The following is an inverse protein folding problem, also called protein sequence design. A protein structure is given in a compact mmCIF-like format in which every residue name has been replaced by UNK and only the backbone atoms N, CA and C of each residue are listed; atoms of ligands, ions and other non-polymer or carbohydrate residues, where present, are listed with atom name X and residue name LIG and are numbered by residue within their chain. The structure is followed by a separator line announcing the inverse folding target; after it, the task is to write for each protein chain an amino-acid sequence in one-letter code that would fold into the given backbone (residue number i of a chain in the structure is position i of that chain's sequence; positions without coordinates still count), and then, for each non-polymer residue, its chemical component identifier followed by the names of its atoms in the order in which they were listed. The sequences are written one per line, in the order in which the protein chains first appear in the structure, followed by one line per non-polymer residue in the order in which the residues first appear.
data_IF_200002495877
#
_entry.id   IF_200002495877
#
_cell.length_a   1.000
_cell.length_b   1.000
_cell.length_c   1.000
_cell.angle_alpha   90.00
_cell.angle_beta   90.00
_cell.angle_gamma   90.00
#
_symmetry.space_group_name_H-M   'P 1'
#
loop_
_entity.id
_entity.type
_entity.pdbx_description
1 polymer ?
#
# COMPACT_ATOMS: atom_id res chain seq x y z
N UNK A 1 31.85 -1.25 -22.73
CA UNK A 1 31.49 -1.06 -21.75
C UNK A 1 30.77 0.24 -21.48
N UNK A 2 29.74 -0.57 -20.76
CA UNK A 2 28.58 0.28 -20.19
C UNK A 2 29.44 1.41 -19.27
N UNK A 3 28.63 2.51 -19.59
CA UNK A 3 29.01 3.80 -18.79
C UNK A 3 28.55 3.85 -17.45
N UNK A 4 29.12 3.48 -16.30
CA UNK A 4 28.74 3.16 -14.91
C UNK A 4 27.59 4.92 -14.65
N UNK A 5 26.59 4.61 -14.31
CA UNK A 5 25.51 5.72 -13.88
C UNK A 5 26.14 6.64 -13.47
N UNK A 6 25.67 7.84 -13.56
CA UNK A 6 26.05 9.03 -13.25
C UNK A 6 25.42 9.10 -11.37
N UNK A 7 26.52 9.26 -10.27
CA UNK A 7 26.03 8.50 -9.32
C UNK A 7 25.04 10.17 -8.75
N UNK A 8 25.30 11.42 -9.34
CA UNK A 8 24.45 12.16 -8.42
C UNK A 8 23.12 12.43 -9.20
N UNK A 9 22.73 11.60 -10.53
CA UNK A 9 21.53 11.43 -10.71
C UNK A 9 20.80 10.43 -10.28
N UNK A 10 21.64 9.18 -9.98
CA UNK A 10 20.79 8.10 -9.00
C UNK A 10 20.82 8.84 -7.58
N UNK A 11 21.27 9.63 -7.25
CA UNK A 11 21.10 9.57 -5.63
C UNK A 11 19.93 11.35 -5.70
N UNK A 12 19.70 11.61 -6.58
CA UNK A 12 18.63 12.69 -7.16
C UNK A 12 17.41 11.87 -6.99
N UNK A 13 17.68 10.67 -7.83
CA UNK A 13 16.20 9.75 -7.74
C UNK A 13 16.10 8.98 -6.68
N UNK A 14 16.85 9.01 -5.86
CA UNK A 14 16.46 8.30 -4.68
C UNK A 14 16.32 9.34 -3.35
N UNK A 15 16.29 10.23 -3.50
CA UNK A 15 16.00 11.85 -2.64
C UNK A 15 14.72 11.11 -2.12
N UNK A 16 13.92 11.14 -0.71
CA UNK A 16 12.65 11.59 -0.65
C UNK A 16 12.23 12.68 0.18
N UNK A 17 11.35 12.96 0.07
CA UNK A 17 10.57 14.02 0.92
C UNK A 17 9.59 13.37 1.62
N UNK A 18 9.40 14.01 2.82
CA UNK A 18 8.21 13.47 3.62
C UNK A 18 6.93 14.58 3.16
N UNK A 19 6.09 13.74 2.78
CA UNK A 19 4.95 13.66 2.13
C UNK A 19 3.58 13.30 3.30
N UNK A 20 2.59 14.15 3.10
CA UNK A 20 1.05 13.45 4.32
C UNK A 20 0.50 12.84 2.88
N UNK A 21 -0.19 11.33 3.08
CA UNK A 21 -1.39 11.06 2.87
C UNK A 21 -2.74 11.97 2.67
N UNK A 22 -2.67 12.76 4.05
CA UNK A 22 -4.21 13.60 4.31
C UNK A 22 -3.76 14.84 3.54
N UNK A 23 -2.28 15.57 2.60
CA UNK A 23 -2.63 16.27 1.90
C UNK A 23 -3.00 16.02 0.13
N UNK A 24 -3.43 14.77 0.20
CA UNK A 24 -3.90 14.09 -1.07
C UNK A 24 -5.16 13.66 -0.85
N UNK A 25 -6.02 13.72 0.30
CA UNK A 25 -7.27 13.87 0.45
C UNK A 25 -8.24 14.48 0.23
N UNK A 26 -9.05 13.99 -0.93
CA UNK A 26 -10.16 14.57 -1.51
C UNK A 26 -11.33 15.04 -0.18
N UNK A 27 -12.02 15.90 -0.08
CA UNK A 27 -13.37 15.93 0.67
C UNK A 27 -14.14 14.80 0.53
N UNK A 28 -14.89 15.12 1.43
CA UNK A 28 -15.87 13.24 1.21
C UNK A 28 -17.64 14.12 0.85
N UNK A 29 -18.22 13.27 0.31
CA UNK A 29 -19.28 13.51 0.04
C UNK A 29 -20.36 13.35 1.54
N UNK A 30 -20.50 14.19 2.02
CA UNK A 30 -21.81 14.24 3.80
C UNK A 30 -22.90 13.33 3.26
N UNK A 31 -23.48 12.98 2.03
CA UNK A 31 -24.83 11.99 2.14
C UNK A 31 -23.68 10.47 1.85
N UNK A 32 -22.65 10.23 0.87
CA UNK A 32 -22.03 9.03 1.13
C UNK A 32 -21.51 8.89 2.36
N UNK A 33 -20.70 10.07 2.87
CA UNK A 33 -20.16 9.39 4.06
C UNK A 33 -21.04 9.08 5.48
N UNK A 34 -22.56 9.38 5.30
CA UNK A 34 -23.42 8.72 6.29
C UNK A 34 -23.53 7.07 5.65
N UNK A 35 -23.86 6.88 4.66
CA UNK A 35 -23.61 5.46 4.19
C UNK A 35 -22.42 4.47 4.66
N UNK A 36 -21.19 5.30 4.85
CA UNK A 36 -19.90 4.77 4.95
C UNK A 36 -20.20 4.60 6.72
N UNK A 37 -20.14 5.97 7.57
CA UNK A 37 -20.49 5.42 8.77
C UNK A 37 -21.62 4.72 9.49
N UNK A 38 -22.57 4.03 8.60
CA UNK A 38 -23.13 3.63 9.02
C UNK A 38 -23.01 1.84 8.87
N UNK A 39 -22.46 1.91 7.53
CA UNK A 39 -21.39 0.66 7.41
C UNK A 39 -20.88 0.35 8.29
N UNK A 40 -19.81 1.11 8.88
CA UNK A 40 -19.10 1.02 9.88
C UNK A 40 -19.42 0.65 11.42
N UNK A 41 -20.49 1.33 11.26
CA UNK A 41 -21.27 0.47 12.36
C UNK A 41 -21.91 -0.77 12.40
N UNK A 42 -22.51 -0.78 11.38
CA UNK A 42 -23.07 -2.56 11.15
C UNK A 42 -21.73 -3.52 11.46
N UNK A 43 -20.68 -3.01 10.75
CA UNK A 43 -19.12 -3.67 10.54
C UNK A 43 -18.81 -4.45 12.24
N UNK A 44 -18.82 -2.80 12.95
CA UNK A 44 -18.61 -2.87 14.64
C UNK A 44 -19.33 -3.56 15.38
N UNK A 45 -20.72 -3.71 15.24
CA UNK A 45 -21.98 -4.36 16.08
C UNK A 45 -21.50 -5.97 16.73
N UNK A 46 -21.34 -5.88 17.62
CA UNK A 46 -21.56 -7.22 18.16
C UNK A 46 -22.55 -8.10 17.74
N UNK A 47 -22.39 -9.33 17.20
CA UNK A 47 -22.80 -10.76 16.89
C UNK A 47 -22.72 -11.22 15.22
N UNK A 48 -23.77 -11.73 14.73
CA UNK A 48 -23.52 -12.59 13.29
C UNK A 48 -23.85 -11.16 12.49
N UNK A 49 -23.00 -10.70 11.69
CA UNK A 49 -23.04 -9.36 10.44
C UNK A 49 -23.33 -10.51 9.22
N UNK A 50 -24.29 -9.40 8.75
CA UNK A 50 -24.21 -9.63 7.60
C UNK A 50 -23.19 -8.93 6.67
N UNK A 51 -21.87 -9.29 5.68
CA UNK A 51 -21.15 -8.30 5.30
C UNK A 51 -21.53 -7.94 3.61
N UNK A 52 -23.01 -8.65 3.05
CA UNK A 52 -23.40 -8.05 2.08
C UNK A 52 -24.09 -6.88 2.21
N UNK A 53 -25.01 -6.67 3.21
CA UNK A 53 -25.19 -5.58 3.91
C UNK A 53 -24.36 -4.26 4.21
N UNK A 54 -22.92 -4.43 4.48
CA UNK A 54 -22.38 -3.53 4.81
C UNK A 54 -21.78 -3.40 3.35
N UNK A 55 -21.08 -4.56 2.61
CA UNK A 55 -20.52 -4.28 1.64
C UNK A 55 -21.49 -3.44 0.20
N UNK A 56 -22.93 -3.62 -0.14
CA UNK A 56 -24.13 -2.78 -0.19
C UNK A 56 -23.75 -0.88 0.23
N UNK A 57 -23.88 -0.89 1.04
CA UNK A 57 -23.39 0.26 1.38
C UNK A 57 -21.74 1.53 1.08
N UNK A 58 -20.90 0.05 1.33
CA UNK A 58 -19.54 1.14 1.19
C UNK A 58 -19.76 0.98 -0.60
N UNK A 59 -20.15 0.31 -1.47
CA UNK A 59 -20.11 -0.03 -3.12
C UNK A 59 -21.33 1.50 -3.61
N UNK A 60 -21.76 1.81 -3.09
CA UNK A 60 -22.77 3.13 -3.11
C UNK A 60 -21.79 3.89 -2.55
N UNK A 61 -21.23 4.18 -1.41
CA UNK A 61 -20.13 5.37 -1.05
C UNK A 61 -19.17 5.55 -1.79
N UNK A 62 -18.24 4.28 -2.41
CA UNK A 62 -17.26 4.62 -3.10
C UNK A 62 -17.48 4.86 -4.43
N UNK A 63 -18.96 4.76 -5.11
CA UNK A 63 -19.19 4.99 -6.26
C UNK A 63 -19.28 6.64 -6.32
N UNK A 64 -19.70 7.04 -4.66
CA UNK A 64 -19.17 8.91 -4.74
C UNK A 64 -17.91 9.01 -4.27
N UNK A 65 -16.71 8.62 -4.69
CA UNK A 65 -15.42 8.80 -4.74
C UNK A 65 -15.15 8.83 -2.93
N UNK A 66 -15.97 7.90 -2.07
CA UNK A 66 -15.73 7.62 -0.90
C UNK A 66 -14.52 6.96 -0.60
N UNK A 67 -13.15 7.40 -0.02
CA UNK A 67 -12.21 6.86 -0.36
C UNK A 67 -12.09 5.55 0.61
N UNK A 68 -12.47 5.83 2.01
CA UNK A 68 -12.45 5.28 3.04
C UNK A 68 -13.37 3.51 2.78
N UNK A 69 -15.11 4.01 1.88
CA UNK A 69 -15.87 3.19 1.77
C UNK A 69 -15.17 1.83 0.45
N UNK A 70 -14.41 2.83 -0.24
CA UNK A 70 -13.18 2.19 -1.17
C UNK A 70 -12.35 1.08 -0.39
N UNK A 71 -11.65 1.24 0.12
CA UNK A 71 -10.54 0.33 0.89
C UNK A 71 -11.06 -0.56 2.05
N UNK A 72 -12.12 -0.05 2.84
CA UNK A 72 -13.13 -1.07 3.27
C UNK A 72 -14.06 -2.40 2.56
N UNK A 73 -14.12 -1.49 1.32
CA UNK A 73 -14.92 -2.53 0.70
C UNK A 73 -13.86 -3.96 -0.32
N UNK A 74 -12.32 -2.98 -0.36
CA UNK A 74 -11.57 -3.90 -1.49
C UNK A 74 -11.59 -5.29 0.00
N UNK A 75 -10.64 -4.61 1.07
CA UNK A 75 -10.68 -5.51 2.35
C UNK A 75 -11.70 -6.39 2.11
N UNK A 76 -13.26 -6.27 2.31
CA UNK A 76 -14.24 -7.35 2.57
C UNK A 76 -14.20 -8.19 1.56
N UNK A 77 -13.99 -7.70 0.06
CA UNK A 77 -14.35 -8.52 -1.49
C UNK A 77 -12.56 -9.00 -1.65
N UNK A 78 -11.64 -9.57 -1.06
CA UNK A 78 -10.36 -9.59 -1.16
C UNK A 78 -10.44 -10.61 -0.08
N UNK A 79 -11.32 -10.85 1.09
CA UNK A 79 -11.24 -11.89 2.38
C UNK A 79 -12.23 -12.94 1.69
N UNK A 80 -13.32 -12.20 0.80
CA UNK A 80 -14.36 -13.59 1.11
C UNK A 80 -15.42 -13.10 1.38
N UNK A 81 -15.61 -12.01 2.31
CA UNK A 81 -16.78 -11.93 3.05
C UNK A 81 -17.81 -11.15 2.66
N UNK A 82 -17.77 -10.69 1.68
CA UNK A 82 -19.25 -9.79 0.73
C UNK A 82 -18.87 -10.92 -0.89
N UNK A 83 -20.23 -10.76 -1.23
CA UNK A 83 -20.46 -11.45 -2.69
C UNK A 83 -19.91 -10.47 -3.50
N UNK A 84 -19.35 -11.13 -4.35
CA UNK A 84 -19.59 -10.27 -5.79
C UNK A 84 -19.40 -11.24 -7.15
N UNK A 85 -19.69 -11.27 -7.89
CA UNK A 85 -19.54 -11.90 -9.34
C UNK A 85 -18.06 -12.03 -9.65
N UNK A 86 -17.14 -11.29 -9.76
CA UNK A 86 -15.80 -11.35 -10.00
C UNK A 86 -15.17 -10.61 -8.54
N UNK A 87 -14.81 -11.08 -7.88
CA UNK A 87 -14.16 -9.99 -6.67
C UNK A 87 -12.98 -9.56 -6.50
N UNK A 88 -11.80 -10.52 -7.71
CA UNK A 88 -10.30 -9.46 -8.12
C UNK A 88 -10.91 -8.46 -8.66
N UNK A 89 -11.62 -8.70 -10.27
CA UNK A 89 -11.72 -7.48 -11.05
C UNK A 89 -12.08 -6.25 -10.37
N UNK A 90 -13.23 -6.51 -9.28
CA UNK A 90 -14.16 -5.41 -8.66
C UNK A 90 -13.00 -4.74 -7.54
N UNK A 91 -11.75 -5.35 -6.86
CA UNK A 91 -10.93 -5.17 -5.74
C UNK A 91 -10.06 -4.30 -6.76
N UNK A 92 -9.56 -4.38 -8.06
CA UNK A 92 -8.68 -3.67 -8.40
C UNK A 92 -9.16 -2.63 -9.23
N UNK A 93 -9.97 -2.50 -9.69
CA UNK A 93 -11.18 -1.34 -10.51
C UNK A 93 -11.15 -0.60 -9.25
N UNK A 94 -12.18 -0.72 -7.83
CA UNK A 94 -11.47 -0.27 -7.21
C UNK A 94 -10.28 0.49 -6.34
N UNK A 95 -9.26 0.22 -6.59
CA UNK A 95 -7.83 0.66 -6.93
C UNK A 95 -7.47 1.77 -7.39
N UNK A 96 -7.82 1.27 -8.92
CA UNK A 96 -7.71 2.02 -9.95
C UNK A 96 -8.61 3.24 -9.61
N UNK A 97 -9.60 3.25 -9.14
CA UNK A 97 -10.25 4.32 -8.89
C UNK A 97 -9.83 5.65 -7.71
N UNK A 98 -9.20 5.17 -6.57
CA UNK A 98 -8.26 5.82 -5.59
C UNK A 98 -7.13 6.44 -6.57
N UNK A 99 -6.78 5.29 -7.47
CA UNK A 99 -5.22 6.19 -8.12
C UNK A 99 -5.55 6.99 -9.27
N UNK A 100 -6.92 6.88 -9.92
CA UNK A 100 -8.02 8.11 -10.33
C UNK A 100 -7.74 9.32 -9.70
N UNK A 101 -8.03 9.18 -8.72
CA UNK A 101 -8.98 10.57 -7.76
C UNK A 101 -7.30 10.86 -7.06
N UNK A 102 -6.11 10.22 -7.63
CA UNK A 102 -4.92 11.14 -6.86
C UNK A 102 -4.07 10.02 -5.50
N UNK A 103 -5.07 9.44 -5.29
CA UNK A 103 -5.36 8.95 -3.48
C UNK A 103 -4.13 7.95 -3.55
N UNK A 104 -3.28 7.83 -2.75
CA UNK A 104 -1.74 7.40 -2.48
C UNK A 104 -2.23 6.02 -2.13
N UNK A 105 -3.35 5.63 -1.06
CA UNK A 105 -3.61 4.46 -0.98
C UNK A 105 -4.33 3.34 -2.18
N UNK A 106 -4.33 3.90 -3.18
CA UNK A 106 -4.98 3.07 -4.25
C UNK A 106 -3.32 2.73 -5.36
N UNK A 107 -2.06 3.37 -5.09
CA UNK A 107 -0.73 2.93 -5.39
C UNK A 107 -0.42 1.78 -4.78
N UNK A 108 -0.69 1.99 -3.23
CA UNK A 108 0.00 0.99 -2.03
C UNK A 108 -1.34 -0.54 -2.60
N UNK A 109 -2.39 0.13 -2.82
CA UNK A 109 -3.47 -1.17 -3.44
C UNK A 109 -2.67 -2.35 -4.40
N UNK A 110 -2.66 -1.62 -5.49
CA UNK A 110 -2.21 -2.36 -6.68
C UNK A 110 -0.91 -2.96 -6.59
N UNK A 111 0.29 -2.08 -5.72
CA UNK A 111 1.58 -2.44 -5.91
C UNK A 111 1.11 -3.99 -5.00
N UNK A 112 -0.09 -4.03 -3.68
CA UNK A 112 0.30 -5.36 -3.26
C UNK A 112 -0.63 -6.82 -4.06
N UNK A 113 -1.65 -6.21 -4.82
CA UNK A 113 -2.00 -7.00 -5.70
C UNK A 113 -1.16 -7.35 -6.32
N UNK A 114 -0.11 -6.79 -7.06
CA UNK A 114 0.96 -7.23 -8.26
C UNK A 114 1.77 -7.86 -7.38
N UNK A 115 2.35 -7.57 -6.17
CA UNK A 115 3.30 -9.23 -5.24
C UNK A 115 2.36 -10.14 -5.36
N UNK A 116 1.11 -9.84 -4.81
CA UNK A 116 0.31 -11.10 -3.98
C UNK A 116 -0.52 -12.10 -5.73
N UNK A 117 -0.37 -11.32 -6.75
CA UNK A 117 -0.94 -12.19 -8.15
C UNK A 117 -2.84 -11.92 -7.83
N UNK A 118 -3.34 -11.19 -6.63
CA UNK A 118 -4.45 -11.37 -6.40
C UNK A 118 -5.44 -10.19 -7.36
N UNK A 119 -6.13 -11.08 -8.74
CA UNK A 119 -6.67 -9.87 -9.78
C UNK A 119 -6.27 -9.68 -10.87
N UNK A 120 -4.64 -9.47 -10.49
CA UNK A 120 -3.29 -8.93 -11.43
C UNK A 120 -2.14 -9.95 -11.65
N UNK A 121 -1.75 -10.24 -12.81
CA UNK A 121 -0.32 -11.35 -12.74
C UNK A 121 0.37 -11.12 -11.69
N UNK A 122 0.83 -11.78 -11.16
CA UNK A 122 1.87 -11.49 -10.40
C UNK A 122 3.31 -10.31 -10.65
N UNK A 123 3.76 -9.40 -10.55
CA UNK A 123 5.21 -8.79 -10.94
C UNK A 123 5.36 -7.81 -9.98
N UNK A 124 6.80 -8.67 -9.46
CA UNK A 124 7.16 -8.06 -8.19
C UNK A 124 8.21 -6.80 -8.37
N UNK A 125 8.74 -6.48 -9.42
CA UNK A 125 9.22 -5.38 -10.33
C UNK A 125 8.25 -3.95 -9.88
N UNK A 126 7.53 -4.51 -11.06
CA UNK A 126 6.17 -3.40 -10.93
C UNK A 126 5.77 -2.90 -9.97
N UNK A 127 5.41 -4.07 -8.69
CA UNK A 127 4.76 -3.88 -7.60
C UNK A 127 5.69 -2.97 -6.73
N UNK A 128 6.92 -2.88 -6.75
CA UNK A 128 7.92 -1.81 -5.82
C UNK A 128 8.08 -0.72 -6.74
N UNK A 129 7.32 0.03 -7.66
CA UNK A 129 7.19 1.13 -8.55
C UNK A 129 6.18 1.66 -7.47
N UNK A 130 5.26 0.81 -7.51
CA UNK A 130 3.63 1.76 -7.09
C UNK A 130 3.63 1.24 -5.45
N UNK A 131 4.45 0.91 -4.89
CA UNK A 131 4.84 1.13 -3.78
C UNK A 131 5.62 2.71 -3.49
N UNK A 132 6.95 2.15 -4.32
CA UNK A 132 7.59 3.87 -4.15
C UNK A 132 6.70 5.20 -4.24
N UNK A 133 5.99 4.47 -5.50
CA UNK A 133 5.03 6.12 -5.60
C UNK A 133 4.33 6.42 -4.46
N UNK A 134 3.79 5.40 -3.82
CA UNK A 134 2.75 5.23 -3.00
C UNK A 134 3.40 6.21 -1.78
N UNK A 135 4.53 5.99 -1.40
CA UNK A 135 5.21 6.33 -0.63
C UNK A 135 5.51 8.01 -0.24
N UNK A 136 5.74 8.03 -1.99
CA UNK A 136 6.18 9.43 -2.45
C UNK A 136 4.90 10.35 -2.38
N UNK A 137 4.10 10.05 -2.97
CA UNK A 137 2.64 10.41 -2.34
C UNK A 137 2.05 10.47 -1.13
N UNK A 138 3.08 10.21 0.34
CA UNK A 138 2.47 10.26 1.45
C UNK A 138 1.80 8.96 1.98
N UNK A 139 1.71 7.93 1.27
CA UNK A 139 0.49 6.87 2.13
C UNK A 139 1.72 5.63 3.10
N UNK A 140 1.09 5.89 4.44
CA UNK A 140 1.88 5.73 5.29
C UNK A 140 2.37 3.68 5.31
N UNK A 141 1.50 3.18 5.17
CA UNK A 141 1.58 1.98 4.93
C UNK A 141 2.86 1.79 3.64
N UNK A 142 3.20 2.58 2.42
CA UNK A 142 4.10 2.32 1.69
C UNK A 142 5.13 2.80 2.02
N UNK A 143 5.08 4.01 2.70
CA UNK A 143 6.53 4.81 3.43
C UNK A 143 7.16 3.53 4.59
N UNK A 144 6.05 3.10 4.96
CA UNK A 144 7.12 2.04 5.79
C UNK A 144 7.43 0.99 5.36
N UNK A 145 6.56 0.27 4.47
CA UNK A 145 7.12 -1.05 2.95
C UNK A 145 8.26 -0.55 2.86
N UNK A 146 7.91 0.61 2.11
CA UNK A 146 9.83 1.06 0.91
C UNK A 146 10.90 1.49 2.11
N UNK A 147 10.78 2.04 3.27
CA UNK A 147 11.73 1.92 4.31
C UNK A 147 12.11 1.26 4.79
N UNK A 148 11.61 -0.34 5.26
CA UNK A 148 11.82 -1.22 5.72
C UNK A 148 12.65 -1.96 4.99
N UNK A 149 12.58 -1.64 3.61
CA UNK A 149 13.43 -2.76 2.80
C UNK A 149 14.74 -1.73 2.22
N UNK A 150 14.60 -0.24 2.78
CA UNK A 150 16.01 0.27 2.68
C UNK A 150 16.96 0.33 3.88
N UNK A 151 16.17 -0.05 5.04
CA UNK A 151 17.44 0.11 6.09
C UNK A 151 18.67 -0.89 5.90
N UNK A 152 18.57 -2.16 5.54
CA UNK A 152 19.56 -2.63 5.30
C UNK A 152 20.59 -1.75 4.89
N UNK A 153 22.43 -2.08 5.45
CA UNK A 153 23.08 -1.34 5.51
C UNK A 153 23.84 -1.17 4.14
N UNK A 154 23.32 -1.77 3.24
CA UNK A 154 23.99 -2.29 1.87
C UNK A 154 22.69 -2.10 0.82
N UNK A 155 21.58 -1.13 1.42
CA UNK A 155 20.63 -0.18 0.49
C UNK A 155 20.88 1.30 0.91
N UNK A 156 19.81 1.69 1.38
CA UNK A 156 20.31 3.36 1.37
C UNK A 156 19.07 3.88 2.72
N UNK A 157 19.89 3.13 4.28
CA UNK A 157 19.46 3.31 5.48
C UNK A 157 18.81 4.40 5.87
N UNK A 158 19.38 5.79 5.94
CA UNK A 158 19.32 6.71 5.83
C UNK A 158 17.61 7.25 5.37
N UNK A 159 17.57 6.81 3.63
CA UNK A 159 16.06 6.95 3.38
C UNK A 159 15.43 6.17 3.81
N UNK A 160 15.82 5.37 4.16
CA UNK A 160 15.01 4.19 5.05
C UNK A 160 13.99 4.95 6.09
N UNK A 161 15.19 5.63 7.06
CA UNK A 161 14.87 5.86 8.17
C UNK A 161 14.05 7.41 8.19
N UNK A 162 14.03 7.62 7.32
CA UNK A 162 13.57 9.14 6.86
C UNK A 162 11.68 8.89 6.70
N UNK A 163 11.67 7.56 5.67
CA UNK A 163 10.40 7.23 5.45
C UNK A 163 9.36 6.94 6.58
N UNK A 164 10.27 5.69 6.95
CA UNK A 164 9.43 5.60 8.62
C UNK A 164 9.44 6.37 9.53
N UNK A 165 10.37 7.64 9.58
CA UNK A 165 9.96 8.91 10.33
C UNK A 165 8.22 8.78 10.33
N UNK A 166 8.75 9.44 8.96
CA UNK A 166 7.49 10.25 8.13
C UNK A 166 6.27 9.41 8.25
N UNK A 167 6.17 7.97 8.28
CA UNK A 167 5.20 7.20 8.22
C UNK A 167 4.62 7.06 9.98
N UNK A 168 5.97 7.22 10.77
CA UNK A 168 5.61 7.24 12.38
C UNK A 168 4.78 8.56 12.75
N UNK A 169 5.31 9.83 11.86
CA UNK A 169 4.63 11.16 12.10
C UNK A 169 3.07 11.54 12.09
N UNK A 170 2.70 9.92 10.68
CA UNK A 170 1.16 10.17 10.26
C UNK A 170 0.51 8.98 11.26
N UNK A 171 1.06 8.42 12.51
CA UNK A 171 0.46 7.16 13.43
C UNK A 171 1.01 6.20 12.77
N UNK A 172 1.76 5.78 11.80
CA UNK A 172 1.81 4.41 11.64
C UNK A 172 2.77 3.75 12.44
N UNK A 173 2.07 2.80 13.44
CA UNK A 173 2.53 2.79 14.90
C UNK A 173 3.63 1.61 14.49
N UNK A 174 3.45 0.77 13.75
CA UNK A 174 4.78 -0.29 13.16
C UNK A 174 5.77 0.43 12.70
N UNK A 175 5.80 1.37 11.59
CA UNK A 175 7.13 1.98 11.15
C UNK A 175 7.95 2.60 12.57
N UNK A 176 6.96 3.71 13.51
CA UNK A 176 7.66 3.63 14.94
C UNK A 176 8.34 2.92 15.07
N UNK A 177 7.45 1.48 15.89
CA UNK A 177 8.21 0.67 16.60
C UNK A 177 9.61 -0.01 15.82
N UNK A 178 9.39 0.21 14.20
CA UNK A 178 10.76 -0.39 13.90
C UNK A 178 11.95 0.59 13.62
N UNK A 179 11.48 2.07 13.37
CA UNK A 179 12.30 2.79 13.84
C UNK A 179 13.37 2.75 15.13
N UNK A 180 12.04 2.60 16.39
CA UNK A 180 12.63 2.42 17.22
C UNK A 180 13.20 1.50 17.65
N UNK A 181 13.32 0.54 16.89
CA UNK A 181 14.59 -1.04 17.31
C UNK A 181 15.62 -0.94 16.46
N UNK A 182 16.24 -0.11 15.14
CA UNK A 182 16.70 0.56 14.47
C UNK A 182 17.56 1.54 15.13
N UNK A 183 16.93 2.75 16.51
CA UNK A 183 18.07 3.76 17.12
C UNK A 183 18.31 2.91 18.39
N UNK A 184 17.33 1.67 18.51
CA UNK A 184 18.35 1.06 19.82
C UNK A 184 19.01 0.71 19.66
N UNK A 185 19.02 -0.49 18.12
CA UNK A 185 20.82 -1.43 17.71
C UNK A 185 22.00 -0.42 17.05
N UNK A 186 21.92 0.96 17.03
CA UNK A 186 22.60 1.96 17.28
C UNK A 186 22.55 2.63 18.43
N UNK A 187 22.40 2.04 19.61
CA UNK A 187 22.69 2.19 21.00
C UNK A 187 22.30 3.56 21.59
N UNK A 188 21.17 4.65 20.58
CA UNK A 188 20.87 5.92 20.70
C UNK A 188 19.14 5.98 21.56
N UNK A 189 19.35 5.24 22.18
CA UNK A 189 18.50 4.80 23.86
C UNK A 189 17.35 5.78 23.36
N UNK A 190 17.57 6.94 23.82
CA UNK A 190 16.80 8.37 24.14
C UNK A 190 15.97 8.10 22.99
N UNK A 191 16.25 8.41 21.72
CA UNK A 191 15.09 8.40 20.59
C UNK A 191 14.96 7.17 20.45
N UNK A 192 15.52 5.81 20.90
CA UNK A 192 14.29 4.74 20.90
C UNK A 192 12.94 4.86 21.58
N UNK A 193 12.76 5.22 23.00
CA UNK A 193 12.50 5.49 23.53
C UNK A 193 11.30 6.50 23.15
N UNK A 194 11.62 7.47 22.69
CA UNK A 194 10.52 8.80 22.31
C UNK A 194 9.76 7.96 20.91
N UNK A 195 10.27 6.93 19.92
CA UNK A 195 10.01 6.68 18.60
C UNK A 195 8.98 5.24 19.30
N UNK A 196 9.08 4.75 20.65
CA UNK A 196 8.37 3.98 21.06
C UNK A 196 6.83 4.26 21.93
N UNK A 197 7.45 5.65 22.38
CA UNK A 197 6.10 6.53 22.82
C UNK A 197 5.19 6.87 21.85
N UNK A 198 5.84 6.94 20.40
CA UNK A 198 5.11 7.25 19.37
C UNK A 198 4.19 6.24 19.24
N UNK A 199 5.06 5.20 18.97
CA UNK A 199 4.32 4.03 18.55
C UNK A 199 2.91 3.45 19.88
N UNK A 200 3.01 3.69 20.73
CA UNK A 200 2.39 3.51 21.75
C UNK A 200 1.08 4.46 21.48
N UNK A 201 1.26 5.76 21.13
CA UNK A 201 -0.05 6.73 20.88
C UNK A 201 -0.17 6.46 19.64
N UNK A 202 0.10 5.52 18.57
CA UNK A 202 -0.53 4.98 17.32
C UNK A 202 -1.53 3.96 17.75
N UNK A 203 -1.14 3.24 18.93
CA UNK A 203 -1.93 2.01 19.03
C UNK A 203 -1.06 0.83 18.96
N UNK A 204 0.59 0.64 18.63
CA UNK A 204 0.79 -0.38 18.42
C UNK A 204 1.35 -1.14 19.62
N UNK A 205 1.06 -2.36 19.84
CA UNK A 205 1.85 -3.42 21.11
C UNK A 205 2.83 -3.58 21.28
N UNK A 206 3.44 -3.73 20.04
CA UNK A 206 4.82 -3.98 20.07
C UNK A 206 6.00 -2.92 20.73
N UNK A 207 5.75 -2.16 20.69
CA UNK A 207 5.78 -0.65 21.04
C UNK A 207 5.76 -0.40 22.88
N UNK A 208 4.75 -0.65 23.31
CA UNK A 208 4.21 -0.58 24.31
C UNK A 208 5.05 -1.87 25.51
N UNK A 209 5.27 -2.77 24.63
CA UNK A 209 6.17 -4.53 25.12
C UNK A 209 7.40 -3.49 25.13
N UNK A 210 8.56 -2.92 24.38
CA UNK A 210 9.26 -2.65 24.24
C UNK A 210 9.67 -1.62 25.66
N UNK A 211 8.95 -0.84 26.04
CA UNK A 211 8.42 -0.13 27.17
C UNK A 211 8.39 -0.51 28.18
N UNK A 212 7.00 -1.12 27.99
CA UNK A 212 7.09 -2.49 29.38
C UNK A 212 8.14 -2.94 29.93
N UNK A 213 9.08 -3.63 28.96
CA UNK A 213 10.31 -4.27 29.60
C UNK A 213 11.27 -3.56 29.67
N UNK A 214 11.60 -2.45 29.38
CA UNK A 214 12.58 -1.46 29.23
C UNK A 214 12.74 -1.16 30.75
N UNK A 215 11.27 -0.16 30.99
CA UNK A 215 11.12 0.24 32.72
C UNK A 215 11.59 -0.94 33.29
N UNK A 216 11.74 -2.16 33.49
CA UNK A 216 12.10 -2.97 34.28
C UNK A 216 13.34 -3.12 34.47
N UNK A 217 14.32 -1.99 34.24
CA UNK A 217 15.73 -1.95 33.99
C UNK A 217 16.75 -3.17 33.78
N UNK A 218 16.27 -4.27 32.83
CA UNK A 218 17.50 -5.41 32.42
C UNK A 218 18.49 -4.54 32.08
N UNK A 219 19.90 -5.58 32.48
CA UNK A 219 21.28 -5.17 32.38
C UNK A 219 21.46 -5.17 30.98
N UNK A 220 22.90 -4.66 30.75
CA UNK A 220 23.22 -4.76 28.72
C UNK A 220 23.48 -5.73 28.55
N UNK A 221 23.79 -6.57 29.67
CA UNK A 221 23.76 -8.19 29.08
C UNK A 221 22.33 -9.17 28.48
N UNK A 222 21.56 -8.48 28.59
CA UNK A 222 19.90 -9.07 28.50
C UNK A 222 19.71 -8.06 27.28
N UNK A 223 20.09 -7.67 26.00
CA UNK A 223 20.03 -6.06 25.21
C UNK A 223 18.51 -6.44 24.31
N UNK A 224 18.11 -7.78 24.49
CA UNK A 224 16.49 -7.22 23.95
C UNK A 224 15.86 -5.64 24.24
N UNK A 225 15.68 -6.12 25.64
CA UNK A 225 14.65 -4.64 26.34
C UNK A 225 15.78 -3.66 26.72
N UNK A 226 17.06 -3.93 26.42
CA UNK A 226 17.50 -2.62 27.17
C UNK A 226 17.91 -1.30 26.23
N UNK A 227 17.18 -0.47 27.69
CA UNK A 227 16.80 0.89 27.11
C UNK A 227 17.69 2.25 27.65
N UNK A 228 18.78 1.20 28.71
CA UNK A 228 19.00 2.08 29.50
C UNK A 228 18.30 2.63 30.52
N UNK A 229 17.33 2.80 30.83
CA UNK A 229 16.15 3.45 31.47
C UNK A 229 16.57 2.55 33.16
N UNK A 230 16.27 3.40 34.33
CA UNK A 230 15.92 2.93 35.21
C UNK A 230 15.47 1.80 35.91
N UNK A 231 15.03 0.80 36.78
CA UNK A 231 13.88 0.75 36.72
C UNK A 231 12.61 1.21 37.74
N UNK A 232 11.86 0.97 36.93
CA UNK A 232 10.08 1.96 37.32
C UNK A 232 9.03 0.96 36.96
N UNK A 233 8.99 0.28 38.25
CA UNK A 233 8.22 -0.79 38.54
C UNK A 233 6.38 0.13 38.25
N UNK A 234 6.10 1.12 38.29
CA UNK A 234 4.91 1.53 37.56
C UNK A 234 4.54 2.20 36.48
N UNK A 235 6.06 2.60 35.90
CA UNK A 235 5.36 2.83 34.08
C UNK A 235 5.76 1.82 33.29
N UNK A 236 5.93 0.63 33.95
CA UNK A 236 6.19 -0.75 33.16
C UNK A 236 4.96 -1.47 33.44
N UNK A 237 4.22 -1.27 35.20
CA UNK A 237 2.84 -1.67 34.71
C UNK A 237 1.46 -0.63 34.20
N UNK A 238 2.11 0.48 34.00
CA UNK A 238 1.17 0.93 32.72
C UNK A 238 1.24 1.12 31.76
N UNK A 239 2.40 0.47 30.74
CA UNK A 239 2.42 0.28 30.04
C UNK A 239 2.07 -1.17 29.22
N UNK A 240 2.24 -1.50 30.87
CA UNK A 240 1.36 -3.14 30.56
C UNK A 240 0.14 -2.93 30.47
N UNK A 241 -1.10 -2.37 31.34
CA UNK A 241 -1.99 -2.04 30.96
C UNK A 241 -2.43 -1.20 29.73
N UNK A 242 -1.57 -0.29 29.12
CA UNK A 242 -1.72 0.11 27.47
C UNK A 242 -1.80 -0.80 26.76
N UNK A 243 -0.79 -2.17 26.59
CA UNK A 243 -0.43 -3.03 25.75
C UNK A 243 -1.51 -3.97 25.71
N UNK A 244 -2.15 -4.51 26.96
CA UNK A 244 -3.80 -5.40 27.35
C UNK A 244 -4.74 -3.99 26.66
N UNK A 245 -5.10 -3.23 26.60
CA UNK A 245 -5.91 -2.11 26.15
C UNK A 245 -5.75 -2.09 25.01
N UNK A 246 -5.00 -2.21 24.05
CA UNK A 246 -4.62 -2.05 22.50
C UNK A 246 -5.10 -3.91 22.02
N UNK A 247 -4.39 -4.22 22.55
CA UNK A 247 -4.83 -5.66 22.08
C UNK A 247 -6.53 -6.15 22.22
N UNK A 248 -6.84 -5.62 23.27
CA UNK A 248 -8.14 -6.26 23.66
C UNK A 248 -9.12 -5.27 22.70
N UNK A 249 -8.63 -4.49 22.12
CA UNK A 249 -9.26 -3.57 20.59
C UNK A 249 -8.49 -3.60 19.54
N UNK A 250 -7.58 -4.15 19.04
CA UNK A 250 -6.55 -4.21 17.76
C UNK A 250 -7.94 -4.51 17.09
N UNK A 251 -8.94 -5.18 16.35
CA UNK A 251 -10.25 -4.88 15.48
C UNK A 251 -10.44 -3.64 14.98
N UNK A 252 -10.21 -2.99 16.29
CA UNK A 252 -11.22 -1.48 16.45
C UNK A 252 -9.86 -0.63 15.99
N UNK A 253 -8.97 -0.25 15.75
CA UNK A 253 -7.66 0.05 15.59
C UNK A 253 -7.26 1.35 16.73
N UNK A 254 -7.22 1.10 17.97
CA UNK A 254 -7.05 1.31 19.11
C UNK A 254 -6.07 2.70 19.12
N UNK A 255 -6.08 3.66 19.83
CA UNK A 255 -5.45 4.88 19.82
C UNK A 255 -4.93 5.11 20.77
N UNK A 256 -3.82 5.89 21.68
CA UNK A 256 -3.62 6.47 23.10
C UNK A 256 -2.88 7.77 22.63
N UNK A 257 -3.95 8.50 22.44
CA UNK A 257 -3.43 10.03 22.00
C UNK A 257 -3.03 10.46 23.25
N UNK A 258 -3.60 10.25 24.62
CA UNK A 258 -2.96 10.68 26.25
C UNK A 258 -2.06 10.12 26.54
N UNK A 259 -1.50 9.39 25.79
CA UNK A 259 -0.13 8.08 26.73
C UNK A 259 0.90 9.27 27.17
N UNK A 260 1.12 10.56 26.93
CA UNK A 260 1.96 11.54 27.70
C UNK A 260 1.34 12.06 29.43
N UNK A 261 -0.43 11.99 29.19
CA UNK A 261 -0.76 12.32 30.40
C UNK A 261 -0.77 11.08 31.31
N UNK A 262 -0.32 10.13 30.56
CA UNK A 262 -0.92 8.21 31.11
C UNK A 262 0.56 8.18 31.62
N UNK A 263 1.44 7.85 30.93
CA UNK A 263 2.74 7.75 31.21
C UNK A 263 3.77 8.68 30.79
N UNK A 264 4.46 9.63 31.09
CA UNK A 264 5.36 10.34 30.68
C UNK A 264 6.54 10.32 30.77
N UNK A 265 7.46 10.37 29.57
CA UNK A 265 8.97 9.86 29.97
C UNK A 265 9.64 10.42 31.01
N UNK A 266 10.65 10.00 31.36
CA UNK A 266 11.39 10.43 32.62
C UNK A 266 12.13 11.76 31.53
N UNK A 267 12.76 12.85 32.53
CA UNK A 267 12.59 12.79 33.74
C UNK A 267 11.20 13.25 34.66
N UNK A 268 9.84 13.36 33.72
CA UNK A 268 8.80 14.00 34.61
C UNK A 268 8.65 13.36 35.32
N UNK A 269 7.26 13.08 36.57
CA UNK A 269 6.99 12.23 37.37
C UNK A 269 5.20 11.96 36.55
N UNK A 270 4.99 10.38 37.30
CA UNK A 270 3.60 10.52 36.72
C UNK A 270 2.70 10.74 37.68
N UNK A 271 1.71 11.14 37.00
CA UNK A 271 0.95 12.36 37.30
C UNK A 271 -0.20 10.78 37.44
N UNK A 272 -1.38 11.62 38.39
CA UNK A 272 -2.53 10.16 38.77
C UNK A 272 -3.40 10.24 37.73
N UNK A 273 -3.67 9.11 37.36
CA UNK A 273 -4.27 8.25 36.02
C UNK A 273 -5.48 7.18 36.99
N UNK A 274 -6.38 7.24 36.38
CA UNK A 274 -7.58 6.71 36.88
C UNK A 274 -7.95 5.60 36.51
N UNK A 275 -6.85 4.73 35.28
CA UNK A 275 -7.07 3.92 34.76
C UNK A 275 -7.94 3.77 33.28
N UNK A 276 -8.17 4.95 32.79
CA UNK A 276 -8.92 4.67 31.93
C UNK A 276 -8.27 5.54 30.38
N UNK A 277 -8.90 5.49 29.52
CA UNK A 277 -7.99 5.52 27.82
C UNK A 277 -9.26 6.67 27.61
N UNK A 278 -8.90 8.02 27.06
CA UNK A 278 -9.50 8.77 26.06
C UNK A 278 -10.29 7.79 24.80
N UNK A 279 -9.63 7.28 24.14
CA UNK A 279 -10.33 6.71 23.08
C UNK A 279 -11.53 5.63 23.49
N UNK A 280 -11.26 4.98 25.27
CA UNK A 280 -12.13 4.18 25.33
C UNK A 280 -13.92 5.12 25.80
N UNK A 281 -13.34 6.16 26.82
CA UNK A 281 -14.36 7.63 26.49
C UNK A 281 -14.95 8.13 25.85
N UNK A 282 -14.08 8.14 24.30
CA UNK A 282 -15.00 8.47 23.07
C UNK A 282 -15.68 7.77 22.66
N UNK A 283 -15.24 6.10 22.36
CA UNK A 283 -16.36 5.05 22.13
C UNK A 283 -17.63 5.13 22.95
N UNK A 284 -17.46 4.80 24.29
CA UNK A 284 -18.58 5.07 25.59
C UNK A 284 -19.58 6.08 25.11
N UNK A 285 -19.16 7.09 24.80
CA UNK A 285 -19.52 8.58 24.57
C UNK A 285 -20.38 8.45 22.84
N UNK A 286 -19.97 7.69 21.96
CA UNK A 286 -20.45 7.76 20.79
C UNK A 286 -22.21 7.22 20.71
N UNK A 287 -22.91 8.32 19.95
CA UNK A 287 -23.95 7.89 19.46
C UNK A 287 -24.17 7.24 18.10
N UNK A 288 -24.87 5.88 18.26
CA UNK A 288 -25.15 5.02 17.20
C UNK A 288 -25.35 6.20 16.00
N UNK A 289 -24.93 6.01 14.33
CA UNK A 289 -25.30 6.51 13.37
C UNK A 289 -26.95 6.49 12.84
N UNK A 290 -27.67 7.18 12.25
CA UNK A 290 -28.76 7.13 12.36
C UNK A 290 -29.00 6.00 10.61
N UNK A 291 -29.85 5.08 10.95
CA UNK A 291 -29.61 4.93 9.53
C UNK A 291 -30.01 5.60 8.60
N UNK A 292 -29.82 4.84 7.38
CA UNK A 292 -29.91 5.99 6.07
C UNK A 292 -31.32 5.59 5.49
N UNK A 293 -31.91 6.87 5.42
CA UNK A 293 -33.34 6.27 4.43
C UNK A 293 -33.41 5.50 3.80
N UNK A 294 -34.37 4.35 3.28
CA UNK A 294 -34.23 3.79 2.11
C UNK A 294 -34.32 4.75 0.99
N UNK A 295 -35.17 5.48 0.90
CA UNK A 295 -35.14 7.24 -0.38
C UNK A 295 -34.05 7.28 -0.58
N UNK A 296 -32.91 7.64 0.30
CA UNK A 296 -31.42 8.58 0.12
C UNK A 296 -30.75 7.25 -0.69
N UNK A 297 -30.71 6.35 0.15
CA UNK A 297 -30.15 4.77 -0.55
C UNK A 297 -30.58 4.66 -2.20
N UNK A 298 -31.67 4.89 -1.99
CA UNK A 298 -32.39 4.72 -3.72
C UNK A 298 -32.25 5.27 -4.45
N UNK A 299 -32.27 6.68 -4.14
CA UNK A 299 -31.47 8.15 -4.47
C UNK A 299 -30.22 7.79 -5.40
N UNK A 300 -29.29 7.43 -4.44
CA UNK A 300 -27.89 7.75 -4.25
C UNK A 300 -27.45 6.36 -5.34
N UNK A 301 -28.01 5.24 -5.10
CA UNK A 301 -27.76 4.03 -6.08
C UNK A 301 -27.92 4.77 -7.34
N UNK A 302 -29.70 4.54 -7.41
CA UNK A 302 -29.99 5.17 -8.83
C UNK A 302 -28.87 5.95 -9.85
N UNK A 303 -28.61 6.81 -9.00
CA UNK A 303 -27.82 8.50 -9.62
C UNK A 303 -26.33 7.75 -10.23
N UNK A 304 -26.13 6.42 -9.67
CA UNK A 304 -24.93 5.80 -10.02
C UNK A 304 -25.06 4.17 -11.02
N UNK A 305 -26.42 4.40 -11.07
CA UNK A 305 -26.95 2.85 -11.90
C UNK A 305 -26.23 1.59 -11.47
N UNK A 306 -26.31 1.69 -9.53
CA UNK A 306 -26.24 0.67 -9.11
C UNK A 306 -27.86 0.10 -8.76
N UNK A 307 -27.90 -1.60 -8.54
CA UNK A 307 -29.09 -1.71 -7.31
C UNK A 307 -29.03 -1.54 -6.17
N UNK A 308 -29.89 -0.63 -5.87
CA UNK A 308 -29.75 -0.27 -4.23
C UNK A 308 -30.11 -1.26 -3.05
N UNK A 309 -30.13 -2.48 -3.67
CA UNK A 309 -30.33 -3.78 -2.55
C UNK A 309 -28.87 -4.45 -2.08
N UNK A 310 -27.69 -4.55 -3.39
CA UNK A 310 -26.51 -4.52 -3.62
C UNK A 310 -25.61 -3.95 -3.52
N UNK A 311 -25.68 -2.75 -3.95
CA UNK A 311 -25.01 -1.55 -4.57
C UNK A 311 -24.32 -1.97 -5.77
N UNK A 312 -24.29 -3.60 -6.36
CA UNK A 312 -23.76 -3.94 -8.04
C UNK A 312 -24.12 -3.13 -8.81
N UNK A 313 -23.46 -2.83 -10.23
CA UNK A 313 -24.08 -2.45 -11.39
C UNK A 313 -25.19 -2.78 -11.92
N UNK A 314 -26.22 -2.27 -12.44
CA UNK A 314 -27.40 -2.76 -12.66
C UNK A 314 -26.99 -4.28 -14.19
N UNK A 315 -27.64 -5.53 -14.43
CA UNK A 315 -27.18 -6.39 -15.17
C UNK A 315 -27.92 -5.33 -16.40
N UNK A 316 -26.58 -5.79 -17.50
CA UNK A 316 -27.02 -5.40 -18.61
C UNK A 316 -26.42 -4.02 -19.45
N UNK A 317 -25.49 -3.16 -18.85
CA UNK A 317 -24.52 -2.11 -19.06
C UNK A 317 -22.81 -3.06 -18.20
N UNK A 318 -22.44 -4.24 -17.67
CA UNK A 318 -21.44 -4.54 -17.95
C UNK A 318 -20.92 -5.15 -18.75
N UNK A 319 -21.73 -5.29 -20.22
CA UNK A 319 -20.62 -5.49 -21.44
C UNK A 319 -20.60 -4.52 -22.45
N UNK A 320 -20.39 -3.30 -21.64
CA UNK A 320 -20.31 -1.93 -22.69
C UNK A 320 -19.94 -0.73 -21.97
N UNK A 321 -19.08 -1.23 -21.43
CA UNK A 321 -18.36 -0.10 -20.76
C UNK A 321 -16.63 -0.59 -20.93
N UNK A 322 -16.14 -1.29 -21.39
CA UNK A 322 -15.05 -1.62 -22.28
C UNK A 322 -14.74 -1.07 -23.75
N UNK A 323 -15.31 -0.10 -24.17
CA UNK A 323 -15.30 0.66 -25.42
C UNK A 323 -16.27 1.80 -25.11
N UNK A 324 -15.90 2.92 -25.71
CA UNK A 324 -16.72 4.24 -25.48
C UNK A 324 -16.92 4.78 -24.03
N UNK A 325 -16.28 5.26 -23.01
CA UNK A 325 -15.79 6.86 -22.87
C UNK A 325 -14.42 6.89 -22.60
N UNK A 326 -14.00 7.20 -22.87
CA UNK A 326 -12.49 7.36 -22.93
C UNK A 326 -12.60 9.15 -22.51
N UNK A 327 -11.76 9.81 -21.16
CA UNK A 327 -11.90 11.52 -21.34
C UNK A 327 -10.76 11.96 -22.08
N UNK A 328 -11.48 12.93 -23.22
CA UNK A 328 -10.89 12.87 -24.06
C UNK A 328 -9.41 14.24 -23.80
N UNK A 329 -8.61 14.01 -23.18
CA UNK A 329 -7.05 14.31 -23.66
C UNK A 329 -6.15 13.65 -22.67
N UNK A 330 -6.03 12.42 -22.94
CA UNK A 330 -4.52 12.09 -22.92
C UNK A 330 -4.51 10.96 -24.26
N UNK A 331 -3.74 11.09 -25.53
CA UNK A 331 -3.26 10.49 -26.55
C UNK A 331 -3.22 8.76 -26.06
N UNK A 332 -4.49 8.60 -26.82
CA UNK A 332 -5.02 6.82 -26.57
C UNK A 332 -3.73 5.75 -26.69
N UNK A 333 -3.31 5.40 -25.33
CA UNK A 333 -2.46 4.67 -25.52
C UNK A 333 -2.73 2.82 -25.86
N UNK A 334 -1.56 1.99 -26.79
CA UNK A 334 -2.16 1.07 -27.00
C UNK A 334 -1.80 0.31 -25.68
N UNK A 335 -2.72 -0.88 -25.72
CA UNK A 335 -3.04 -1.53 -24.41
C UNK A 335 -1.67 -2.37 -23.83
N UNK A 336 -1.31 -2.29 -22.71
CA UNK A 336 -0.40 -3.54 -22.35
C UNK A 336 -0.23 -5.35 -23.04
N UNK A 337 0.47 -5.73 -23.42
CA UNK A 337 -0.08 -6.75 -24.64
C UNK A 337 -0.11 -7.00 -26.05
N UNK A 338 -0.11 -5.42 -26.65
CA UNK A 338 -0.50 -5.01 -28.06
C UNK A 338 0.80 -5.86 -28.74
N UNK A 339 0.91 -6.51 -29.75
CA UNK A 339 1.39 -7.36 -30.81
C UNK A 339 2.31 -6.14 -31.51
N UNK A 340 3.18 -6.02 -32.04
CA UNK A 340 3.68 -5.50 -32.97
C UNK A 340 4.70 -6.27 -33.72
N UNK A 341 5.14 -6.27 -35.33
CA UNK A 341 6.03 -7.45 -35.94
C UNK A 341 7.22 -6.48 -35.99
N UNK A 342 8.56 -7.87 -36.28
CA UNK A 342 9.57 -7.03 -37.19
C UNK A 342 9.59 -6.40 -38.26
N UNK A 343 9.60 -4.97 -38.65
CA UNK A 343 9.48 -4.28 -39.53
C UNK A 343 8.78 -2.87 -39.48
N UNK A 344 7.25 -3.16 -38.71
CA UNK A 344 6.07 -2.06 -38.29
C UNK A 344 6.89 -1.21 -37.40
N UNK A 345 5.71 0.12 -37.93
CA UNK A 345 6.42 1.07 -36.83
C UNK A 345 5.81 0.80 -35.81
N UNK A 346 6.69 1.26 -34.49
CA UNK A 346 6.23 0.64 -32.81
C UNK A 346 4.47 1.58 -32.46
N UNK A 347 3.81 1.31 -31.96
CA UNK A 347 2.45 2.32 -32.22
C UNK A 347 2.92 2.79 -30.94
N UNK A 348 3.34 2.52 -29.88
CA UNK A 348 3.54 3.30 -28.76
C UNK A 348 4.99 3.43 -28.06
N UNK A 349 4.87 4.47 -27.48
CA UNK A 349 6.08 4.64 -26.55
C UNK A 349 6.07 3.81 -25.19
N UNK A 350 7.20 2.69 -25.36
CA UNK A 350 6.90 1.56 -24.20
C UNK A 350 8.61 1.02 -24.47
N UNK A 351 8.75 -0.29 -23.26
CA UNK A 351 8.88 -1.40 -23.34
C UNK A 351 8.49 -2.00 -23.85
N UNK A 352 9.18 -2.94 -25.22
CA UNK A 352 8.90 -4.24 -25.71
C UNK A 352 9.89 -5.41 -25.90
N UNK A 353 8.64 -6.67 -25.27
CA UNK A 353 9.39 -8.03 -25.40
C UNK A 353 9.65 -8.67 -26.55
N UNK A 354 10.21 -9.08 -27.21
CA UNK A 354 10.27 -10.25 -28.56
C UNK A 354 10.09 -11.39 -27.84
N UNK A 355 9.34 -12.00 -28.48
CA UNK A 355 8.41 -13.30 -28.05
C UNK A 355 9.36 -14.33 -29.39
N UNK A 356 10.66 -14.92 -28.76
CA UNK A 356 11.08 -16.05 -29.48
C UNK A 356 10.75 -17.13 -29.42
N UNK A 357 11.50 -18.15 -30.54
CA UNK A 357 10.67 -19.67 -30.58
C UNK A 357 11.49 -20.45 -29.61
N UNK A 358 10.41 -21.88 -28.92
CA UNK A 358 11.39 -22.54 -27.95
C UNK A 358 12.80 -22.76 -28.64
N UNK A 359 13.63 -22.68 -27.67
CA UNK A 359 15.10 -23.04 -27.76
C UNK A 359 16.26 -22.00 -28.39
N UNK A 360 15.50 -20.50 -28.71
CA UNK A 360 16.31 -19.67 -29.01
C UNK A 360 16.49 -18.75 -27.97
N UNK A 361 17.94 -18.12 -27.87
CA UNK A 361 18.14 -17.12 -26.75
C UNK A 361 18.63 -15.46 -27.00
N UNK A 362 18.39 -14.55 -26.71
CA UNK A 362 18.48 -13.42 -27.29
C UNK A 362 18.51 -11.86 -26.41
N UNK A 363 18.65 -10.63 -27.02
CA UNK A 363 18.48 -9.55 -26.25
C UNK A 363 17.17 -9.47 -26.51
N UNK A 364 15.77 -9.97 -25.31
CA UNK A 364 14.44 -10.39 -25.83
C UNK A 364 13.63 -8.58 -25.10
N UNK A 365 14.19 -7.88 -24.17
CA UNK A 365 13.77 -6.44 -24.03
C UNK A 365 14.28 -5.10 -24.45
N UNK A 366 13.53 -3.95 -25.32
CA UNK A 366 14.08 -3.33 -25.87
C UNK A 366 12.98 -1.93 -25.61
N UNK A 367 13.49 -0.82 -25.54
CA UNK A 367 12.86 0.50 -25.29
C UNK A 367 12.55 1.23 -26.96
N UNK A 368 11.73 1.27 -27.33
CA UNK A 368 11.08 2.36 -28.29
C UNK A 368 9.91 2.77 -28.00
N UNK A 369 10.12 4.75 -28.95
CA UNK A 369 9.18 5.18 -28.89
C UNK A 369 8.44 5.12 -30.33
N UNK A 370 7.46 5.49 -30.32
CA UNK A 370 6.11 5.54 -30.82
C UNK A 370 6.86 6.07 -31.90
N UNK A 371 6.54 5.20 -33.55
CA UNK A 371 7.20 5.75 -34.92
C UNK A 371 8.50 4.96 -35.26
N UNK A 372 9.26 4.11 -33.96
CA UNK A 372 10.16 3.37 -34.42
C UNK A 372 10.31 2.34 -35.30
N UNK A 373 10.78 1.92 -35.98
CA UNK A 373 10.91 0.66 -36.92
C UNK A 373 11.42 -0.44 -36.05
N UNK A 374 10.05 -1.58 -35.90
CA UNK A 374 10.88 -2.60 -34.38
C UNK A 374 11.86 -3.63 -35.56
N UNK A 375 12.90 -3.63 -34.55
CA UNK A 375 14.14 -4.59 -35.61
C UNK A 375 13.92 -6.09 -35.42
N UNK A 376 14.72 -6.69 -36.60
CA UNK A 376 14.98 -7.68 -36.32
C UNK A 376 15.94 -8.22 -35.28
N UNK A 377 15.89 -9.37 -34.42
CA UNK A 377 17.11 -9.67 -33.86
C UNK A 377 17.81 -10.96 -33.89
N UNK A 378 19.12 -10.88 -33.58
CA UNK A 378 19.90 -11.49 -33.52
C UNK A 378 19.56 -12.58 -32.66
N UNK A 379 19.36 -13.83 -32.92
CA UNK A 379 19.01 -14.81 -32.09
C UNK A 379 19.92 -16.01 -31.77
N UNK A 380 20.39 -16.40 -31.06
CA UNK A 380 21.42 -17.59 -30.89
C UNK A 380 20.50 -18.71 -30.53
N UNK A 381 21.08 -20.08 -31.87
CA UNK A 381 19.94 -20.96 -31.40
C UNK A 381 21.30 -22.03 -30.40
N UNK A 382 21.55 -22.90 -29.53
CA UNK A 382 22.19 -23.29 -29.02
C UNK A 382 21.87 -25.07 -29.71
N UNK A 383 22.91 -25.93 -29.86
CA UNK A 383 23.00 -26.99 -30.61
C UNK A 383 22.86 -27.82 -29.52
N UNK A 384 22.33 -29.22 -29.58
CA UNK A 384 22.11 -30.07 -28.80
C UNK A 384 23.05 -30.44 -28.16
N UNK A 385 24.62 -30.36 -28.78
CA UNK A 385 25.79 -30.99 -27.94
C UNK A 385 26.59 -29.74 -27.63
N UNK A 386 26.19 -29.18 -26.52
CA UNK A 386 26.87 -28.08 -26.17
C UNK A 386 28.72 -27.67 -26.59
N UNK A 387 29.25 -28.86 -26.54
CA UNK A 387 30.54 -28.85 -26.80
C UNK A 387 30.97 -28.61 -28.22
N UNK A 388 29.52 -28.35 -29.18
CA UNK A 388 29.99 -28.03 -30.62
C UNK A 388 30.04 -26.48 -30.87
N UNK A 389 29.28 -25.84 -29.67
CA UNK A 389 28.71 -24.81 -29.47
C UNK A 389 30.14 -24.03 -28.87
N UNK A 390 31.21 -24.48 -28.32
CA UNK A 390 32.57 -24.28 -27.54
C UNK A 390 33.39 -24.34 -28.81
N UNK A 391 33.30 -25.20 -29.57
CA UNK A 391 34.35 -25.41 -30.66
C UNK A 391 34.05 -24.44 -31.92
N UNK A 392 32.90 -24.31 -32.04
CA UNK A 392 32.67 -23.25 -33.30
C UNK A 392 31.50 -22.25 -33.23
N UNK A 393 31.37 -21.59 -32.25
CA UNK A 393 30.29 -20.46 -31.43
C UNK A 393 28.75 -20.99 -31.82
N UNK A 394 28.12 -20.29 -30.99
CA UNK A 394 26.55 -20.77 -31.14
C UNK A 394 25.85 -20.39 -32.66
N UNK A 395 25.40 -21.12 -32.84
CA UNK A 395 24.52 -20.61 -34.12
C UNK A 395 23.59 -19.06 -34.09
N UNK A 396 24.07 -18.15 -35.22
CA UNK A 396 23.28 -16.72 -35.10
C UNK A 396 23.05 -16.80 -35.87
N UNK A 397 21.38 -16.37 -36.18
CA UNK A 397 20.79 -16.17 -37.09
C UNK A 397 19.65 -14.67 -36.85
N UNK A 398 19.57 -13.85 -37.95
CA UNK A 398 18.90 -12.67 -37.84
C UNK A 398 17.08 -13.19 -38.10
N UNK A 399 16.71 -13.04 -36.86
CA UNK A 399 15.07 -13.32 -36.86
C UNK A 399 14.07 -12.65 -36.94
N UNK A 400 13.12 -12.57 -37.65
CA UNK A 400 11.96 -11.82 -37.45
C UNK A 400 10.64 -12.52 -36.25
N UNK A 401 10.98 -11.39 -35.26
CA UNK A 401 10.01 -11.58 -34.00
C UNK A 401 8.70 -10.63 -33.72
N UNK A 402 8.11 -11.43 -33.24
CA UNK A 402 6.91 -10.51 -32.21
C UNK A 402 7.13 -9.75 -31.27
N UNK A 403 7.17 -8.58 -31.19
CA UNK A 403 6.91 -7.56 -30.13
C UNK A 403 5.90 -7.58 -29.55
N UNK A 404 5.92 -7.61 -28.38
CA UNK A 404 5.02 -7.37 -27.14
C UNK A 404 5.34 -5.88 -26.55
N UNK A 405 4.06 -5.17 -26.28
CA UNK A 405 4.13 -3.59 -25.60
C UNK A 405 3.90 -4.90 -24.11
N UNK A 406 4.90 -4.44 -23.02
CA UNK A 406 5.07 -4.53 -21.42
C UNK A 406 5.14 -3.58 -20.77
N UNK A 407 5.58 -2.51 -20.46
CA UNK A 407 5.23 -1.29 -19.78
C UNK A 407 5.41 0.25 -21.19
N UNK A 408 5.01 1.33 -20.65
CA UNK A 408 5.15 2.48 -20.69
C UNK A 408 6.01 3.37 -20.08
N UNK A 409 6.82 3.80 -21.46
CA UNK A 409 7.59 4.98 -21.01
C UNK A 409 7.01 6.48 -20.97
N UNK A 410 6.80 6.19 -19.49
CA UNK A 410 6.21 8.14 -19.64
C UNK A 410 7.32 8.95 -19.98
N UNK A 411 7.29 10.28 -20.75
CA UNK A 411 8.23 11.22 -21.03
C UNK A 411 8.04 11.96 -19.55
N UNK A 412 8.81 12.20 -18.86
CA UNK A 412 8.40 12.70 -17.45
C UNK A 412 7.47 13.81 -17.46
#
# INVERSE_FOLDING_TARGET
MTSLPDMSAVRASLAFTCTHQADHLPPLDPQADKLFRYARYLEKKEGAKDFNDVARYYRIAAAYDHYKANQNLQSLLSQGLADSPNAPTETVDLAMQLIKQGIPSGYYDIGHYLETGYGLKPDADAALHYFRKAADLGNPEAQYYVGDKLLPNENAPDIGRQMLACAADQGFGQAASLLGIDQKTGKLYPDAIALFQKGVAAGDTQAASFLENGFKGPPESKPLYYLGLPDDLERSRRYELIGNFIDANDGRNPKVPDIDKIVPLPPAKLPPWDGTFEWQKQQDAAAPPQKPSDELIDQLAKAKQLDPATGLPLSGLSNKTSQTDEPSNVASRVPLGTLASTGDSCPEDGVWHAKLKAGQAGDTQRRFLKGDTLPSLVVHEPRQLALLDRMMGTRQQTAKVAWELVAYIDTV
#
